data_IF_089563973832
#
_entry.id   IF_089563973832
#
_cell.length_a   1.000
_cell.length_b   1.000
_cell.length_c   1.000
_cell.angle_alpha   90.00
_cell.angle_beta   90.00
_cell.angle_gamma   90.00
#
_symmetry.space_group_name_H-M   'P 1'
#
loop_
_entity.id
_entity.type
_entity.pdbx_description
1 polymer ?
#
# COMPACT_ATOMS: atom_id res chain seq x y z
N UNK A 1 -19.80 8.62 -1.31
CA UNK A 1 -18.45 9.30 -0.84
C UNK A 1 -19.25 10.39 -2.21
N UNK A 2 -19.32 11.65 -1.34
CA UNK A 2 -20.02 12.91 -2.23
C UNK A 2 -18.82 13.86 -2.56
N UNK A 3 -17.34 13.79 -2.41
CA UNK A 3 -16.61 14.50 -3.39
C UNK A 3 -16.97 14.93 -4.72
N UNK A 4 -16.53 16.31 -4.61
CA UNK A 4 -17.13 16.95 -5.91
C UNK A 4 -15.80 16.60 -6.83
N UNK A 5 -14.62 16.39 -6.10
CA UNK A 5 -13.32 16.39 -6.64
C UNK A 5 -12.90 15.03 -8.01
N UNK A 6 -14.11 13.95 -7.47
CA UNK A 6 -13.59 12.73 -8.25
C UNK A 6 -14.50 12.32 -9.23
N UNK A 7 -14.44 12.09 -10.27
CA UNK A 7 -15.78 11.77 -11.63
C UNK A 7 -15.36 10.39 -11.19
N UNK A 8 -17.16 9.26 -11.70
CA UNK A 8 -17.36 8.35 -11.03
C UNK A 8 -16.21 7.40 -11.21
N UNK A 9 -15.63 7.19 -12.91
CA UNK A 9 -14.50 6.39 -12.68
C UNK A 9 -13.89 5.99 -10.90
N UNK A 10 -12.98 7.37 -10.59
CA UNK A 10 -12.39 7.50 -9.62
C UNK A 10 -12.60 7.08 -8.29
N UNK A 11 -14.34 7.05 -8.00
CA UNK A 11 -15.26 6.93 -7.02
C UNK A 11 -15.03 5.70 -6.75
N UNK A 12 -15.36 4.84 -7.95
CA UNK A 12 -15.45 3.76 -8.42
C UNK A 12 -14.19 2.54 -7.92
N UNK A 13 -12.77 3.08 -8.39
CA UNK A 13 -11.33 2.75 -7.97
C UNK A 13 -11.41 3.28 -6.27
N UNK A 14 -11.53 4.02 -5.98
CA UNK A 14 -11.69 4.19 -4.45
C UNK A 14 -12.45 3.35 -3.54
N UNK A 15 -13.51 3.45 -3.71
CA UNK A 15 -14.49 2.73 -3.30
C UNK A 15 -13.91 1.05 -3.15
N UNK A 16 -13.72 0.88 -4.29
CA UNK A 16 -13.15 -0.67 -4.29
C UNK A 16 -11.88 -0.57 -3.07
N UNK A 17 -11.10 -0.17 -3.32
CA UNK A 17 -9.89 0.12 -2.72
C UNK A 17 -10.05 0.27 -1.17
N UNK A 18 -10.56 1.25 -1.00
CA UNK A 18 -11.14 0.64 0.94
C UNK A 18 -12.20 -0.54 1.41
N UNK A 19 -12.64 -1.07 0.63
CA UNK A 19 -13.29 -2.10 0.54
C UNK A 19 -12.21 -3.50 0.68
N UNK A 20 -11.56 -3.62 -0.25
CA UNK A 20 -9.89 -4.70 -0.40
C UNK A 20 -9.46 -4.20 0.80
N UNK A 21 -8.91 -3.02 1.39
CA UNK A 21 -7.85 -2.58 2.90
C UNK A 21 -9.02 -3.33 3.88
N UNK A 22 -10.69 -3.33 3.92
CA UNK A 22 -11.07 -3.85 5.17
C UNK A 22 -11.56 -5.38 5.16
N UNK A 23 -10.88 -5.82 3.96
CA UNK A 23 -11.04 -7.39 3.62
C UNK A 23 -12.87 -7.38 3.70
N UNK A 24 -13.74 -6.37 2.83
CA UNK A 24 -15.13 -6.27 2.56
C UNK A 24 -15.56 -6.34 1.58
N UNK A 25 -14.95 -6.52 0.18
CA UNK A 25 -14.75 -6.68 -1.37
C UNK A 25 -15.49 -7.59 -1.39
N UNK A 26 -15.53 -9.03 -1.31
CA UNK A 26 -16.37 -9.90 -1.44
C UNK A 26 -17.49 -10.16 -1.15
N UNK A 27 -17.93 -9.04 -0.58
CA UNK A 27 -19.31 -9.23 -0.45
C UNK A 27 -20.23 -7.94 -0.75
N UNK A 28 -19.49 -6.84 -1.94
CA UNK A 28 -20.31 -6.02 -1.93
C UNK A 28 -20.27 -5.92 -3.69
N UNK A 29 -21.50 -6.69 -4.59
CA UNK A 29 -20.97 -7.08 -5.39
C UNK A 29 -21.49 -6.01 -6.56
N UNK A 30 -22.30 -5.10 -5.86
CA UNK A 30 -22.91 -4.01 -6.52
C UNK A 30 -21.23 -2.66 -7.03
N UNK A 31 -20.25 -2.63 -5.61
CA UNK A 31 -18.94 -2.52 -5.89
C UNK A 31 -17.79 -2.64 -6.82
N UNK A 32 -18.34 -4.07 -6.83
CA UNK A 32 -17.96 -5.27 -8.28
C UNK A 32 -18.05 -4.02 -9.46
N UNK A 33 -19.36 -4.62 -9.66
CA UNK A 33 -20.33 -3.74 -10.90
C UNK A 33 -19.91 -2.50 -11.09
N UNK A 34 -19.97 -1.51 -10.60
CA UNK A 34 -19.22 -0.12 -10.73
C UNK A 34 -18.01 -0.03 -11.11
N UNK A 35 -17.05 -0.92 -10.38
CA UNK A 35 -15.82 -0.88 -10.57
C UNK A 35 -15.53 -1.53 -12.52
N UNK A 36 -16.61 -2.47 -12.75
CA UNK A 36 -16.50 -3.23 -14.28
C UNK A 36 -17.13 -2.20 -15.00
N UNK A 37 -17.92 -1.60 -14.59
CA UNK A 37 -18.30 -0.09 -15.69
C UNK A 37 -17.05 0.63 -16.52
N UNK A 38 -15.65 0.78 -15.61
CA UNK A 38 -14.93 1.45 -15.89
C UNK A 38 -13.60 0.99 -16.12
N UNK A 39 -13.02 -0.32 -16.02
CA UNK A 39 -12.20 -1.22 -15.91
C UNK A 39 -12.11 -2.36 -16.53
N UNK A 40 -11.19 -3.37 -16.91
CA UNK A 40 -11.06 -4.00 -17.62
C UNK A 40 -10.95 -5.15 -16.34
N UNK A 41 -11.32 -6.52 -16.79
CA UNK A 41 -10.92 -7.45 -15.79
C UNK A 41 -9.70 -7.34 -15.34
N UNK A 42 -8.47 -6.96 -16.37
CA UNK A 42 -7.20 -7.29 -15.82
C UNK A 42 -6.77 -5.57 -15.30
N UNK A 43 -7.73 -4.66 -15.78
CA UNK A 43 -7.44 -4.03 -14.70
C UNK A 43 -7.82 -3.57 -13.30
N UNK A 44 -8.85 -4.29 -12.89
CA UNK A 44 -9.65 -4.45 -11.71
C UNK A 44 -8.59 -5.57 -10.91
N UNK A 45 -7.99 -6.32 -11.70
CA UNK A 45 -6.98 -7.23 -10.83
C UNK A 45 -5.49 -6.03 -10.51
N UNK A 46 -4.78 -5.54 -11.44
CA UNK A 46 -3.63 -4.74 -10.80
C UNK A 46 -4.23 -3.96 -9.87
N UNK A 47 -5.52 -2.92 -9.79
CA UNK A 47 -6.16 -2.31 -8.81
C UNK A 47 -6.22 -2.85 -7.45
N UNK A 48 -6.90 -4.35 -7.37
CA UNK A 48 -6.85 -4.71 -6.43
C UNK A 48 -5.62 -5.39 -5.82
N UNK A 49 -4.65 -5.73 -6.67
CA UNK A 49 -2.93 -5.90 -6.07
C UNK A 49 -2.78 -5.10 -5.52
N UNK A 50 -2.70 -3.64 -5.91
CA UNK A 50 -2.02 -2.84 -5.44
C UNK A 50 -2.83 -2.05 -4.08
N UNK A 51 -4.27 -2.00 -4.34
CA UNK A 51 -5.16 -1.86 -2.67
C UNK A 51 -4.72 -2.91 -1.58
N UNK A 52 -4.89 -4.11 -1.97
CA UNK A 52 -3.93 -4.94 -0.91
C UNK A 52 -2.79 -4.85 -0.52
N UNK A 53 -1.46 -4.68 -1.70
CA UNK A 53 -0.42 -4.98 -1.30
C UNK A 53 0.17 -3.43 -0.25
N UNK A 54 -0.89 -2.17 -0.20
CA UNK A 54 -0.60 -1.14 0.08
C UNK A 54 -1.20 -1.89 1.53
N UNK A 55 -2.58 -2.26 1.73
CA UNK A 55 -2.71 -2.88 3.03
C UNK A 55 -2.25 -3.73 3.97
N UNK A 56 -1.45 -4.54 3.14
CA UNK A 56 -0.09 -5.52 3.98
C UNK A 56 0.68 -4.14 4.41
N UNK A 57 1.12 -3.86 3.34
CA UNK A 57 2.25 -2.74 3.97
C UNK A 57 2.19 -1.49 5.47
N UNK A 58 0.73 -1.31 5.36
CA UNK A 58 -0.02 -0.54 6.62
C UNK A 58 0.33 -1.39 7.86
N UNK A 59 -0.18 -2.32 7.32
CA UNK A 59 -0.57 -3.41 8.59
C UNK A 59 1.35 -4.12 9.09
N UNK A 60 2.38 -4.16 7.97
CA UNK A 60 3.62 -4.27 8.14
C UNK A 60 4.45 -3.18 9.19
N UNK A 61 4.16 -2.05 8.87
CA UNK A 61 4.96 -0.98 8.99
C UNK A 61 4.35 -0.51 10.40
N UNK A 62 3.31 -0.91 10.97
CA UNK A 62 2.35 -0.65 12.28
C UNK A 62 2.93 -1.52 12.89
N UNK A 63 2.68 -2.73 12.91
CA UNK A 63 2.57 -4.26 13.63
C UNK A 63 4.31 -3.81 14.00
N UNK A 64 5.26 -3.60 13.63
CA UNK A 64 6.92 -2.96 13.73
C UNK A 64 6.69 -1.81 14.15
N UNK A 65 6.46 -0.65 14.59
CA UNK A 65 6.38 0.72 14.79
C UNK A 65 7.40 0.71 14.05
N UNK A 66 7.01 0.86 12.78
CA UNK A 66 8.54 1.46 11.60
C UNK A 66 7.87 2.75 11.70
N UNK A 67 8.84 3.61 12.66
CA UNK A 67 8.69 5.39 12.40
C UNK A 67 8.69 5.71 10.52
N UNK A 68 8.25 6.88 10.44
CA UNK A 68 8.61 8.04 8.59
C UNK A 68 9.56 8.51 9.36
N UNK A 69 10.65 8.07 8.00
CA UNK A 69 11.95 9.05 8.06
C UNK A 69 11.99 10.12 8.05
N UNK A 70 12.36 11.16 9.00
CA UNK A 70 12.79 12.17 9.10
C UNK A 70 12.66 13.23 7.63
N UNK A 71 12.81 14.61 8.34
CA UNK A 71 12.06 15.68 7.49
C UNK A 71 13.70 15.60 6.30
N UNK A 72 14.64 15.62 6.48
CA UNK A 72 15.87 15.23 6.20
C UNK A 72 15.97 14.17 4.87
N UNK A 73 15.49 13.22 5.34
CA UNK A 73 15.37 11.56 4.77
C UNK A 73 14.46 11.46 3.46
N UNK A 74 13.20 12.08 4.05
CA UNK A 74 12.31 12.74 3.16
C UNK A 74 12.74 13.48 2.17
N UNK A 75 13.60 14.59 2.38
CA UNK A 75 13.76 15.74 1.40
C UNK A 75 14.76 14.96 0.14
N UNK A 76 15.73 13.63 0.47
CA UNK A 76 16.59 13.14 -0.24
C UNK A 76 15.70 12.07 -0.86
N UNK A 77 14.58 12.18 -1.04
CA UNK A 77 13.27 11.42 -2.00
C UNK A 77 12.52 9.43 -0.63
N UNK A 78 13.05 9.95 0.34
CA UNK A 78 12.54 8.59 1.03
C UNK A 78 13.18 7.41 0.42
N UNK A 79 14.59 7.50 0.01
CA UNK A 79 15.46 6.08 0.15
C UNK A 79 16.88 5.78 1.36
N UNK A 80 16.10 5.06 2.41
CA UNK A 80 17.23 4.77 3.12
C UNK A 80 17.98 4.03 2.28
N UNK A 81 19.25 4.03 2.81
CA UNK A 81 20.53 3.44 1.36
C UNK A 81 21.74 3.28 2.73
N UNK A 82 21.72 1.45 2.72
CA UNK A 82 22.65 1.59 4.10
C UNK A 82 24.15 1.44 2.99
N UNK A 83 25.15 2.14 3.78
CA UNK A 83 26.23 1.90 3.43
C UNK A 83 26.87 0.53 3.44
N UNK A 84 28.10 0.12 2.99
CA UNK A 84 28.76 -1.17 2.90
C UNK A 84 29.08 -1.57 4.15
N UNK A 85 29.57 -0.16 5.25
CA UNK A 85 29.93 -0.04 6.53
C UNK A 85 28.45 -1.17 7.18
N UNK A 86 27.66 -0.13 7.10
CA UNK A 86 26.49 -0.38 7.74
C UNK A 86 25.93 -1.98 7.77
N UNK A 87 25.57 -2.28 6.72
CA UNK A 87 25.66 -3.92 6.19
C UNK A 87 26.65 -4.88 6.76
N UNK A 88 27.89 -4.53 6.93
CA UNK A 88 28.29 -5.71 7.55
C UNK A 88 28.74 -5.35 9.03
N UNK A 89 28.22 -4.56 9.33
CA UNK A 89 28.28 -4.01 10.78
C UNK A 89 26.29 -4.91 11.50
N UNK A 90 25.36 -4.74 10.34
CA UNK A 90 24.08 -5.75 10.90
C UNK A 90 24.97 -6.78 11.39
N UNK A 91 25.31 -7.48 9.66
CA UNK A 91 25.59 -9.08 9.51
C UNK A 91 26.32 -9.55 10.47
N UNK A 92 27.69 -8.93 10.94
CA UNK A 92 28.19 -9.05 12.23
C UNK A 92 27.14 -9.25 13.78
N UNK A 93 26.65 -8.24 13.87
CA UNK A 93 25.41 -8.59 14.71
C UNK A 93 24.79 -9.82 14.53
N UNK A 94 24.20 -9.51 13.55
CA UNK A 94 23.41 -10.73 13.63
C UNK A 94 24.01 -12.28 13.71
N UNK A 95 25.39 -12.14 13.16
CA UNK A 95 26.10 -13.58 13.23
C UNK A 95 26.61 -14.09 15.08
N UNK A 96 26.50 -12.89 15.83
CA UNK A 96 26.57 -13.05 17.11
C UNK A 96 25.35 -13.35 17.84
N UNK A 97 24.53 -13.62 17.19
CA UNK A 97 22.73 -13.64 17.74
C UNK A 97 22.49 -15.12 17.56
N UNK A 98 23.09 -15.88 16.98
CA UNK A 98 23.49 -17.07 16.79
C UNK A 98 24.43 -18.49 17.12
#
# INVERSE_FOLDING_TARGET
MESPLFGSREKAVIRWAELVNWNKARYDDDAFAQLAKHFDPTEIVELTTVAAFRGLMNRFMDSLHIELEGPELQARGGRAAASREDLHAYVEKLAKLV
#
